data_IF_459392924995
#
_entry.id   IF_459392924995
#
_cell.length_a   1.000
_cell.length_b   1.000
_cell.length_c   1.000
_cell.angle_alpha   90.00
_cell.angle_beta   90.00
_cell.angle_gamma   90.00
#
_symmetry.space_group_name_H-M   'P 1'
#
loop_
_entity.id
_entity.type
_entity.pdbx_description
1 polymer ?
2 non-polymer ?
3 water ?
#
# COMPACT_ATOMS: atom_id res chain seq x y z
N UNK A 18 -20.61 10.94 -10.40
CA UNK A 18 -19.61 10.86 -9.29
C UNK A 18 -18.41 9.98 -9.68
N UNK A 19 -17.20 10.53 -9.59
CA UNK A 19 -16.00 9.74 -9.80
C UNK A 19 -15.06 9.86 -8.60
N UNK A 20 -14.31 8.79 -8.34
CA UNK A 20 -13.25 8.86 -7.32
C UNK A 20 -12.14 9.89 -7.64
N UNK A 21 -11.85 10.79 -6.71
CA UNK A 21 -10.79 11.74 -6.88
C UNK A 21 -9.46 11.08 -6.35
N UNK A 22 -8.39 11.27 -7.08
CA UNK A 22 -7.17 10.50 -6.76
C UNK A 22 -6.64 10.75 -5.38
N UNK A 23 -6.63 12.01 -4.96
CA UNK A 23 -6.21 12.32 -3.59
C UNK A 23 -7.35 12.55 -2.56
N UNK A 24 -8.52 12.96 -3.02
CA UNK A 24 -9.61 13.37 -2.11
C UNK A 24 -10.70 12.32 -1.95
N UNK A 25 -10.62 11.25 -2.72
CA UNK A 25 -11.51 10.12 -2.64
C UNK A 25 -12.93 10.58 -2.98
N UNK A 26 -13.81 10.49 -2.01
CA UNK A 26 -15.18 10.97 -2.18
C UNK A 26 -15.22 12.50 -2.08
N UNK A 27 -14.20 13.14 -1.57
CA UNK A 27 -14.15 14.59 -1.61
C UNK A 27 -13.52 15.22 -0.41
N UNK A 28 -13.50 14.50 0.70
CA UNK A 28 -12.90 15.00 1.94
C UNK A 28 -11.72 14.13 2.41
N UNK A 29 -11.11 13.39 1.50
CA UNK A 29 -10.06 12.44 1.85
C UNK A 29 -10.44 10.99 2.02
N UNK A 30 -11.62 10.74 2.57
CA UNK A 30 -12.10 9.36 2.70
C UNK A 30 -12.33 8.75 1.35
N UNK A 31 -12.11 7.44 1.22
CA UNK A 31 -12.28 6.76 -0.04
C UNK A 31 -13.64 6.99 -0.73
N UNK A 32 -13.61 6.98 -2.05
CA UNK A 32 -14.83 6.95 -2.86
C UNK A 32 -15.70 5.80 -2.33
N UNK A 33 -16.98 6.10 -2.14
CA UNK A 33 -17.95 5.13 -1.65
C UNK A 33 -17.70 4.63 -0.24
N UNK A 34 -16.99 5.42 0.58
CA UNK A 34 -16.64 5.00 1.94
C UNK A 34 -17.91 4.49 2.75
N UNK A 35 -18.95 5.30 2.79
CA UNK A 35 -20.20 4.93 3.51
C UNK A 35 -20.81 3.63 3.00
N UNK A 36 -20.55 3.28 1.75
CA UNK A 36 -21.12 2.03 1.19
C UNK A 36 -20.40 0.75 1.58
N UNK A 37 -19.13 0.87 1.96
CA UNK A 37 -18.37 -0.28 2.44
C UNK A 37 -18.89 -0.77 3.79
N UNK A 38 -18.78 -2.06 4.03
CA UNK A 38 -19.12 -2.66 5.32
C UNK A 38 -18.21 -2.20 6.48
N UNK A 39 -18.84 -1.82 7.61
CA UNK A 39 -18.16 -1.61 8.89
C UNK A 39 -17.89 -2.87 9.68
N UNK A 40 -18.76 -3.87 9.51
CA UNK A 40 -18.67 -5.15 10.19
C UNK A 40 -19.00 -6.29 9.25
N UNK A 41 -18.49 -7.44 9.61
CA UNK A 41 -18.64 -8.64 8.81
C UNK A 41 -20.10 -8.99 8.54
N UNK A 42 -20.94 -8.61 9.49
CA UNK A 42 -22.36 -8.92 9.44
C UNK A 42 -23.04 -8.16 8.30
N UNK A 43 -22.44 -7.05 7.83
CA UNK A 43 -23.02 -6.24 6.73
C UNK A 43 -22.59 -6.69 5.34
N UNK A 44 -21.73 -7.69 5.28
CA UNK A 44 -21.33 -8.27 4.03
C UNK A 44 -22.39 -9.24 3.55
N UNK A 45 -22.29 -9.63 2.29
CA UNK A 45 -23.14 -10.64 1.73
C UNK A 45 -22.67 -12.05 2.05
N UNK A 46 -23.61 -12.98 2.03
CA UNK A 46 -23.32 -14.36 2.32
C UNK A 46 -24.57 -15.17 2.59
N UNK A 47 -24.37 -16.41 2.96
CA UNK A 47 -25.44 -17.32 3.30
C UNK A 47 -25.17 -17.71 4.72
N UNK A 48 -26.23 -17.88 5.53
CA UNK A 48 -26.12 -18.20 6.95
C UNK A 48 -24.87 -18.96 7.35
N UNK A 49 -24.27 -19.66 6.41
CA UNK A 49 -23.03 -20.34 6.70
C UNK A 49 -21.80 -19.77 6.00
N UNK A 50 -21.94 -18.64 5.32
CA UNK A 50 -20.80 -18.06 4.64
C UNK A 50 -20.81 -16.57 4.46
N UNK A 51 -19.62 -16.10 4.07
CA UNK A 51 -19.38 -14.71 3.78
C UNK A 51 -18.77 -14.66 2.41
N UNK A 52 -19.40 -13.89 1.56
CA UNK A 52 -19.00 -13.78 0.16
C UNK A 52 -18.23 -12.47 -0.02
N UNK A 53 -16.99 -12.56 -0.51
CA UNK A 53 -16.19 -11.36 -0.83
C UNK A 53 -15.55 -11.50 -2.20
N UNK A 54 -15.82 -10.56 -3.08
CA UNK A 54 -15.19 -10.52 -4.38
C UNK A 54 -13.90 -9.64 -4.33
N UNK A 55 -12.75 -10.29 -4.22
CA UNK A 55 -11.44 -9.64 -4.20
C UNK A 55 -11.11 -8.84 -5.46
N UNK A 56 -11.87 -9.03 -6.54
CA UNK A 56 -11.71 -8.28 -7.75
C UNK A 56 -12.78 -7.21 -7.91
N UNK A 57 -13.34 -6.80 -6.78
CA UNK A 57 -14.32 -5.72 -6.77
C UNK A 57 -13.88 -4.66 -5.80
N UNK A 58 -13.98 -3.40 -6.21
CA UNK A 58 -13.49 -2.28 -5.41
C UNK A 58 -14.17 -2.22 -4.03
N UNK A 59 -15.49 -2.28 -4.05
CA UNK A 59 -16.25 -2.19 -2.79
C UNK A 59 -15.93 -3.31 -1.82
N UNK A 60 -15.83 -4.52 -2.30
CA UNK A 60 -15.49 -5.64 -1.37
C UNK A 60 -14.05 -5.44 -0.88
N UNK A 61 -13.16 -4.96 -1.75
CA UNK A 61 -11.77 -4.67 -1.28
C UNK A 61 -11.79 -3.52 -0.28
N UNK A 62 -12.61 -2.50 -0.55
CA UNK A 62 -12.75 -1.44 0.42
C UNK A 62 -13.24 -2.00 1.76
N UNK A 63 -14.21 -2.91 1.71
CA UNK A 63 -14.74 -3.49 2.96
C UNK A 63 -13.68 -4.30 3.72
N UNK A 64 -12.79 -4.97 3.00
CA UNK A 64 -11.70 -5.69 3.68
C UNK A 64 -10.84 -4.77 4.52
N UNK A 65 -10.74 -3.49 4.09
CA UNK A 65 -10.02 -2.43 4.84
C UNK A 65 -10.91 -1.82 5.91
N UNK A 66 -12.12 -1.42 5.55
CA UNK A 66 -13.00 -0.70 6.46
C UNK A 66 -13.37 -1.48 7.73
N UNK A 67 -13.58 -2.77 7.57
CA UNK A 67 -13.93 -3.67 8.67
C UNK A 67 -12.76 -3.76 9.60
N UNK A 68 -11.54 -3.80 9.06
CA UNK A 68 -10.36 -3.80 9.95
C UNK A 68 -10.19 -2.47 10.62
N UNK A 69 -10.40 -1.37 9.88
CA UNK A 69 -10.35 -0.04 10.46
C UNK A 69 -11.39 0.15 11.65
N UNK A 70 -12.61 -0.28 11.41
CA UNK A 70 -13.65 -0.18 12.45
C UNK A 70 -13.32 -1.10 13.59
N UNK A 71 -12.92 -2.32 13.26
CA UNK A 71 -12.46 -3.29 14.22
C UNK A 71 -11.35 -2.85 15.15
N UNK A 72 -10.46 -2.01 14.66
CA UNK A 72 -9.29 -1.60 15.44
C UNK A 72 -9.41 -0.15 15.92
N UNK A 73 -10.54 0.48 15.61
CA UNK A 73 -10.77 1.88 15.96
C UNK A 73 -10.56 2.19 17.45
N UNK A 74 -10.99 1.31 18.33
CA UNK A 74 -10.89 1.54 19.78
C UNK A 74 -9.46 1.77 20.27
N UNK A 75 -8.45 1.19 19.58
CA UNK A 75 -7.04 1.36 19.95
C UNK A 75 -6.43 2.74 19.61
N UNK A 76 -7.10 3.48 18.71
CA UNK A 76 -6.59 4.76 18.21
C UNK A 76 -7.49 5.94 18.47
N UNK A 77 -8.69 5.70 19.03
CA UNK A 77 -9.80 6.69 19.06
C UNK A 77 -9.49 7.97 19.79
N UNK A 78 -8.84 7.80 20.94
CA UNK A 78 -8.41 8.90 21.77
C UNK A 78 -7.51 9.93 21.06
N UNK A 79 -6.73 9.49 20.08
CA UNK A 79 -5.66 10.33 19.47
C UNK A 79 -6.14 11.31 18.41
N UNK A 80 -7.25 11.02 17.77
CA UNK A 80 -7.71 11.90 16.71
C UNK A 80 -9.13 11.60 16.36
N UNK A 81 -9.81 12.56 15.71
CA UNK A 81 -11.21 12.33 15.33
C UNK A 81 -11.31 11.32 14.21
N UNK A 82 -12.45 10.65 14.12
CA UNK A 82 -12.84 9.95 12.95
C UNK A 82 -11.90 8.80 12.60
N UNK A 83 -11.29 8.19 13.62
CA UNK A 83 -10.37 7.07 13.46
C UNK A 83 -9.15 7.43 12.51
N UNK A 84 -8.78 8.70 12.45
CA UNK A 84 -7.71 9.18 11.56
C UNK A 84 -6.28 8.91 12.05
N UNK A 85 -6.09 8.68 13.34
CA UNK A 85 -4.84 8.20 13.88
C UNK A 85 -4.55 6.75 13.56
N UNK A 86 -5.55 6.02 13.10
CA UNK A 86 -5.37 4.60 12.79
C UNK A 86 -4.36 4.37 11.65
N UNK A 87 -3.42 3.46 11.88
CA UNK A 87 -2.33 3.21 10.91
C UNK A 87 -2.67 2.24 9.80
N UNK A 88 -3.89 1.71 9.81
CA UNK A 88 -4.41 0.90 8.72
C UNK A 88 -4.83 1.72 7.49
N UNK A 89 -4.80 3.02 7.60
CA UNK A 89 -5.28 3.87 6.50
C UNK A 89 -4.43 3.75 5.18
N UNK A 90 -3.17 3.42 5.31
CA UNK A 90 -2.24 3.53 4.21
C UNK A 90 -2.71 2.87 2.93
N UNK A 91 -2.89 1.58 2.96
CA UNK A 91 -3.34 0.86 1.75
C UNK A 91 -4.81 1.07 1.48
N UNK A 92 -5.56 1.57 2.47
CA UNK A 92 -6.94 1.92 2.22
C UNK A 92 -7.01 3.13 1.31
N UNK A 93 -6.26 4.18 1.65
CA UNK A 93 -6.17 5.38 0.80
C UNK A 93 -5.60 5.04 -0.61
N UNK A 94 -4.59 4.20 -0.63
CA UNK A 94 -4.06 3.71 -1.91
C UNK A 94 -5.00 2.88 -2.77
N UNK A 95 -5.96 2.20 -2.16
CA UNK A 95 -7.00 1.56 -2.94
C UNK A 95 -7.80 2.57 -3.75
N UNK A 96 -8.22 3.65 -3.09
CA UNK A 96 -8.95 4.68 -3.78
C UNK A 96 -8.07 5.29 -4.93
N UNK A 97 -6.79 5.53 -4.62
CA UNK A 97 -5.92 6.17 -5.64
C UNK A 97 -5.75 5.28 -6.90
N UNK A 98 -5.61 3.97 -6.72
CA UNK A 98 -5.44 3.10 -7.86
C UNK A 98 -6.71 3.01 -8.69
N UNK A 99 -7.84 2.97 -8.02
CA UNK A 99 -9.15 3.11 -8.72
C UNK A 99 -9.22 4.39 -9.51
N UNK A 100 -9.02 5.52 -8.82
CA UNK A 100 -9.27 6.83 -9.38
C UNK A 100 -8.38 7.18 -10.56
N UNK A 101 -7.19 6.60 -10.59
CA UNK A 101 -6.22 6.83 -11.67
C UNK A 101 -6.23 5.74 -12.75
N UNK A 102 -7.15 4.79 -12.65
CA UNK A 102 -7.32 3.79 -13.67
C UNK A 102 -6.32 2.68 -13.58
N UNK A 103 -5.53 2.65 -12.52
CA UNK A 103 -4.47 1.69 -12.45
C UNK A 103 -4.91 0.31 -11.98
N UNK A 104 -6.12 0.20 -11.46
CA UNK A 104 -6.69 -1.14 -11.20
C UNK A 104 -7.43 -1.77 -12.40
N UNK A 105 -7.65 -1.00 -13.46
CA UNK A 105 -8.33 -1.49 -14.67
C UNK A 105 -7.40 -2.38 -15.50
N UNK A 106 -7.99 -3.11 -16.45
CA UNK A 106 -7.26 -3.97 -17.39
C UNK A 106 -6.44 -3.12 -18.36
N UNK A 107 -5.12 -3.20 -18.27
CA UNK A 107 -4.31 -2.43 -19.20
C UNK A 107 -4.07 -3.14 -20.57
N UNK A 108 -4.58 -4.38 -20.76
CA UNK A 108 -4.25 -5.17 -21.96
C UNK A 108 -5.20 -4.92 -23.11
N UNK A 109 -6.36 -4.33 -22.86
CA UNK A 109 -7.39 -4.23 -23.89
C UNK A 109 -8.23 -5.49 -24.12
N UNK A 110 -7.94 -6.59 -23.43
CA UNK A 110 -8.65 -7.86 -23.64
C UNK A 110 -10.00 -7.93 -22.94
N UNK A 111 -10.15 -7.17 -21.86
CA UNK A 111 -11.45 -7.05 -21.20
C UNK A 111 -11.75 -5.60 -21.01
N UNK A 112 -12.97 -5.33 -20.57
CA UNK A 112 -13.36 -3.99 -20.18
C UNK A 112 -13.40 -3.81 -18.64
N UNK A 113 -12.86 -4.76 -17.90
CA UNK A 113 -12.81 -4.67 -16.45
C UNK A 113 -12.10 -3.36 -16.02
N UNK A 114 -12.83 -2.55 -15.26
CA UNK A 114 -12.28 -1.34 -14.68
C UNK A 114 -12.42 -0.10 -15.52
N UNK A 115 -12.81 -0.28 -16.78
CA UNK A 115 -13.00 0.84 -17.71
C UNK A 115 -14.35 1.45 -17.53
N UNK A 116 -14.50 2.70 -17.96
CA UNK A 116 -15.80 3.42 -17.77
C UNK A 116 -16.97 2.80 -18.53
N UNK A 117 -16.67 2.25 -19.70
CA UNK A 117 -17.69 1.61 -20.50
C UNK A 117 -17.90 0.15 -20.11
N UNK A 118 -17.06 -0.39 -19.23
CA UNK A 118 -17.30 -1.73 -18.68
C UNK A 118 -17.80 -1.64 -17.27
N UNK A 119 -17.35 -2.58 -16.43
CA UNK A 119 -17.59 -2.56 -14.98
C UNK A 119 -16.49 -1.71 -14.27
N UNK A 120 -16.80 -0.48 -13.90
CA UNK A 120 -15.79 0.40 -13.29
C UNK A 120 -15.28 -0.06 -11.89
N UNK A 121 -16.01 -0.98 -11.28
CA UNK A 121 -15.67 -1.50 -9.95
C UNK A 121 -14.82 -2.71 -10.07
N UNK A 122 -14.65 -3.22 -11.28
CA UNK A 122 -13.93 -4.47 -11.46
C UNK A 122 -12.42 -4.14 -11.39
N UNK A 123 -11.67 -4.97 -10.68
CA UNK A 123 -10.21 -4.86 -10.56
C UNK A 123 -9.56 -5.96 -11.36
N UNK A 124 -8.68 -5.63 -12.30
CA UNK A 124 -8.24 -6.58 -13.29
C UNK A 124 -7.16 -7.46 -12.76
N UNK A 125 -7.19 -8.72 -13.17
CA UNK A 125 -6.06 -9.63 -12.87
C UNK A 125 -4.76 -9.13 -13.48
N UNK A 126 -4.88 -8.49 -14.63
CA UNK A 126 -3.75 -8.11 -15.44
C UNK A 126 -3.08 -6.80 -14.93
N UNK A 127 -3.76 -6.07 -14.04
CA UNK A 127 -3.25 -4.84 -13.40
C UNK A 127 -2.11 -5.16 -12.47
N UNK A 128 -0.97 -4.48 -12.67
CA UNK A 128 0.16 -4.62 -11.76
C UNK A 128 -0.20 -4.09 -10.36
N UNK A 129 -0.86 -2.95 -10.29
CA UNK A 129 -1.18 -2.38 -8.99
C UNK A 129 -2.09 -3.35 -8.22
N UNK A 130 -3.06 -3.93 -8.91
CA UNK A 130 -3.99 -4.85 -8.31
C UNK A 130 -3.21 -6.03 -7.79
N UNK A 131 -2.34 -6.57 -8.62
CA UNK A 131 -1.50 -7.67 -8.27
C UNK A 131 -0.72 -7.41 -6.98
N UNK A 132 -0.06 -6.24 -6.86
CA UNK A 132 0.73 -6.03 -5.66
C UNK A 132 -0.11 -5.64 -4.42
N UNK A 133 -1.29 -5.05 -4.62
CA UNK A 133 -2.10 -4.56 -3.47
C UNK A 133 -3.15 -5.56 -2.97
N UNK A 134 -3.27 -6.66 -3.65
CA UNK A 134 -4.34 -7.64 -3.31
C UNK A 134 -4.13 -8.24 -1.92
N UNK A 135 -2.92 -8.71 -1.65
CA UNK A 135 -2.63 -9.35 -0.35
C UNK A 135 -2.75 -8.49 0.87
N UNK A 136 -2.28 -7.24 0.79
CA UNK A 136 -2.48 -6.37 1.95
C UNK A 136 -3.94 -6.08 2.26
N UNK A 137 -4.82 -6.34 1.31
CA UNK A 137 -6.26 -6.25 1.59
C UNK A 137 -6.72 -7.60 2.07
N UNK A 138 -6.49 -8.62 1.25
CA UNK A 138 -7.14 -9.92 1.47
C UNK A 138 -6.48 -10.79 2.54
N UNK A 139 -5.16 -10.94 2.47
CA UNK A 139 -4.45 -11.77 3.45
C UNK A 139 -4.54 -11.14 4.82
N UNK A 140 -4.33 -9.84 4.86
CA UNK A 140 -4.46 -9.07 6.07
C UNK A 140 -5.86 -9.29 6.72
N UNK A 141 -6.90 -9.29 5.89
CA UNK A 141 -8.27 -9.56 6.34
C UNK A 141 -8.39 -10.90 7.08
N UNK A 142 -7.86 -11.95 6.46
CA UNK A 142 -7.82 -13.28 7.04
C UNK A 142 -7.10 -13.28 8.37
N UNK A 143 -5.96 -12.61 8.41
CA UNK A 143 -5.14 -12.55 9.62
C UNK A 143 -5.86 -11.85 10.72
N UNK A 144 -6.61 -10.82 10.38
CA UNK A 144 -7.44 -10.14 11.38
C UNK A 144 -8.56 -11.09 11.90
N UNK A 145 -9.13 -11.84 10.96
CA UNK A 145 -10.17 -12.82 11.32
C UNK A 145 -9.58 -13.86 12.29
N UNK A 146 -8.48 -14.48 11.90
CA UNK A 146 -7.79 -15.40 12.77
C UNK A 146 -7.54 -14.82 14.14
N UNK A 147 -6.98 -13.61 14.24
CA UNK A 147 -6.60 -13.03 15.54
C UNK A 147 -7.78 -12.65 16.44
N UNK A 148 -8.96 -12.58 15.86
CA UNK A 148 -10.16 -12.37 16.61
C UNK A 148 -10.65 -10.96 16.54
N UNK A 149 -10.13 -10.17 15.59
CA UNK A 149 -10.44 -8.75 15.52
C UNK A 149 -11.93 -8.48 15.26
N UNK A 150 -12.57 -9.38 14.55
CA UNK A 150 -13.98 -9.23 14.23
C UNK A 150 -14.82 -10.04 15.21
N UNK A 151 -14.17 -10.73 16.14
CA UNK A 151 -14.84 -11.63 17.07
C UNK A 151 -14.80 -13.07 16.60
N UNK A 152 -15.75 -13.85 17.11
CA UNK A 152 -15.86 -15.23 16.71
C UNK A 152 -16.61 -15.24 15.41
N UNK A 153 -16.02 -15.92 14.44
CA UNK A 153 -16.62 -15.99 13.14
C UNK A 153 -16.68 -17.44 12.77
N UNK A 154 -17.92 -17.90 12.60
CA UNK A 154 -18.21 -19.27 12.37
C UNK A 154 -18.36 -19.47 10.89
N UNK A 155 -19.00 -18.49 10.25
CA UNK A 155 -19.19 -18.52 8.81
C UNK A 155 -17.84 -18.59 8.12
N UNK A 156 -17.80 -19.32 7.01
CA UNK A 156 -16.61 -19.44 6.20
C UNK A 156 -16.57 -18.30 5.21
N UNK A 157 -15.36 -17.81 4.97
CA UNK A 157 -15.13 -16.73 4.00
C UNK A 157 -14.98 -17.34 2.62
N UNK A 158 -15.83 -16.93 1.67
CA UNK A 158 -15.74 -17.38 0.28
C UNK A 158 -15.31 -16.24 -0.67
N UNK A 159 -14.10 -16.33 -1.24
CA UNK A 159 -13.53 -15.29 -2.14
C UNK A 159 -13.74 -15.66 -3.59
N UNK A 160 -14.03 -14.69 -4.44
CA UNK A 160 -14.11 -14.96 -5.87
C UNK A 160 -12.78 -15.44 -6.39
N UNK A 161 -12.83 -16.42 -7.28
CA UNK A 161 -11.62 -17.04 -7.83
C UNK A 161 -11.13 -16.30 -9.07
N UNK A 162 -9.81 -16.25 -9.24
CA UNK A 162 -9.24 -15.77 -10.47
C UNK A 162 -9.49 -16.71 -11.66
N UNK A 163 -9.51 -16.14 -12.86
CA UNK A 163 -9.70 -16.92 -14.11
C UNK A 163 -8.42 -17.53 -14.56
N UNK A 164 -7.30 -16.87 -14.29
CA UNK A 164 -6.00 -17.37 -14.70
C UNK A 164 -5.67 -18.64 -13.93
N UNK A 165 -5.00 -19.56 -14.59
CA UNK A 165 -4.44 -20.72 -13.93
C UNK A 165 -3.17 -20.36 -13.17
N UNK A 166 -2.98 -20.97 -12.00
CA UNK A 166 -1.80 -20.72 -11.15
C UNK A 166 -1.60 -19.23 -10.95
N UNK A 167 -2.71 -18.57 -10.61
CA UNK A 167 -2.77 -17.14 -10.43
C UNK A 167 -2.12 -16.65 -9.13
N UNK A 168 -1.52 -15.44 -9.13
CA UNK A 168 -0.96 -14.88 -7.90
C UNK A 168 -2.02 -14.55 -6.84
N UNK A 169 -3.27 -14.46 -7.28
CA UNK A 169 -4.37 -14.13 -6.38
C UNK A 169 -4.93 -15.37 -5.69
N UNK A 170 -4.74 -15.49 -4.36
CA UNK A 170 -5.25 -16.61 -3.61
C UNK A 170 -6.70 -16.36 -3.27
N UNK A 171 -7.49 -17.42 -3.19
CA UNK A 171 -8.96 -17.31 -3.13
C UNK A 171 -9.60 -18.06 -1.94
N UNK A 172 -8.78 -18.45 -0.97
CA UNK A 172 -9.27 -18.99 0.29
C UNK A 172 -8.24 -18.81 1.38
N UNK A 173 -8.72 -18.77 2.61
CA UNK A 173 -7.87 -18.64 3.80
C UNK A 173 -6.72 -19.63 3.77
N UNK A 174 -7.02 -20.88 3.42
CA UNK A 174 -6.00 -21.90 3.47
C UNK A 174 -5.07 -21.80 2.30
N UNK A 175 -5.61 -21.58 1.12
CA UNK A 175 -4.75 -21.36 -0.06
C UNK A 175 -3.82 -20.12 0.12
N UNK A 176 -4.37 -19.04 0.64
CA UNK A 176 -3.59 -17.81 0.93
C UNK A 176 -2.43 -18.13 1.89
N UNK A 177 -2.79 -18.74 3.01
CA UNK A 177 -1.80 -19.20 3.97
C UNK A 177 -0.72 -20.11 3.37
N UNK A 178 -1.09 -21.02 2.47
CA UNK A 178 -0.13 -21.95 1.87
C UNK A 178 0.76 -21.26 0.85
N UNK A 179 0.17 -20.43 0.00
CA UNK A 179 0.93 -19.68 -1.02
C UNK A 179 1.85 -18.61 -0.43
N UNK A 180 1.37 -17.90 0.57
CA UNK A 180 2.08 -16.74 1.15
C UNK A 180 2.14 -16.82 2.67
N UNK A 181 2.82 -17.85 3.20
CA UNK A 181 2.80 -18.06 4.66
C UNK A 181 3.45 -16.90 5.49
N UNK A 182 4.52 -16.30 4.98
CA UNK A 182 5.17 -15.17 5.71
C UNK A 182 4.28 -13.92 5.78
N UNK A 183 3.44 -13.77 4.77
CA UNK A 183 2.57 -12.59 4.68
C UNK A 183 1.44 -12.74 5.70
N UNK A 184 0.84 -13.93 5.74
CA UNK A 184 -0.15 -14.24 6.78
C UNK A 184 0.41 -14.12 8.19
N UNK A 185 1.62 -14.66 8.43
CA UNK A 185 2.20 -14.68 9.81
C UNK A 185 2.52 -13.25 10.28
N UNK A 186 3.04 -12.41 9.39
CA UNK A 186 3.35 -11.00 9.78
C UNK A 186 2.13 -10.14 10.02
N UNK A 187 1.10 -10.24 9.19
CA UNK A 187 -0.12 -9.49 9.49
C UNK A 187 -0.76 -10.04 10.79
N UNK A 188 -0.77 -11.37 10.96
CA UNK A 188 -1.20 -11.97 12.27
C UNK A 188 -0.47 -11.33 13.47
N UNK A 189 0.86 -11.23 13.41
CA UNK A 189 1.64 -10.59 14.50
C UNK A 189 1.14 -9.19 14.81
N UNK A 190 0.83 -8.40 13.77
CA UNK A 190 0.27 -7.08 14.02
C UNK A 190 -1.06 -7.14 14.79
N UNK A 191 -2.02 -7.94 14.29
CA UNK A 191 -3.35 -8.03 14.93
C UNK A 191 -3.31 -8.67 16.35
N UNK A 192 -2.41 -9.62 16.53
CA UNK A 192 -2.22 -10.25 17.85
C UNK A 192 -1.68 -9.26 18.85
N UNK A 193 -0.77 -8.41 18.41
CA UNK A 193 -0.27 -7.39 19.29
C UNK A 193 -1.43 -6.49 19.74
N UNK A 194 -2.28 -6.08 18.80
CA UNK A 194 -3.41 -5.24 19.19
C UNK A 194 -4.36 -5.92 20.22
N UNK A 195 -4.72 -7.17 19.94
CA UNK A 195 -5.65 -7.94 20.77
C UNK A 195 -5.07 -8.05 22.17
N UNK A 196 -3.77 -8.22 22.24
CA UNK A 196 -3.07 -8.31 23.49
C UNK A 196 -3.25 -7.09 24.37
N UNK A 197 -3.63 -5.97 23.77
CA UNK A 197 -3.81 -4.75 24.51
C UNK A 197 -5.11 -4.78 25.30
N UNK A 198 -5.99 -5.70 24.96
CA UNK A 198 -7.22 -5.88 25.70
C UNK A 198 -6.87 -6.77 26.87
N UNK A 199 -5.98 -7.71 26.61
CA UNK A 199 -5.55 -8.64 27.63
C UNK A 199 -4.59 -8.09 28.63
N UNK A 200 -4.28 -6.80 28.61
CA UNK A 200 -3.33 -6.30 29.57
C UNK A 200 -3.54 -4.88 29.95
N UNK A 201 -4.41 -4.20 29.22
CA UNK A 201 -4.71 -2.81 29.47
C UNK A 201 -3.59 -1.83 29.14
N UNK A 202 -2.47 -2.30 28.63
CA UNK A 202 -1.41 -1.40 28.28
C UNK A 202 -1.97 -0.43 27.26
N UNK A 203 -1.52 0.81 27.23
CA UNK A 203 -1.89 1.64 26.08
C UNK A 203 -0.96 1.25 24.92
N UNK A 204 -1.42 1.47 23.69
CA UNK A 204 -0.70 1.04 22.48
C UNK A 204 0.66 1.72 22.43
N UNK A 205 1.65 0.99 22.00
CA UNK A 205 2.96 1.59 21.70
C UNK A 205 2.93 1.84 20.20
N UNK A 206 2.74 3.08 19.82
CA UNK A 206 2.58 3.40 18.41
C UNK A 206 3.79 2.98 17.56
N UNK A 207 5.02 3.26 18.03
CA UNK A 207 6.19 2.98 17.21
C UNK A 207 6.21 1.51 16.92
N UNK A 208 5.93 0.69 17.93
CA UNK A 208 5.90 -0.77 17.77
C UNK A 208 4.79 -1.26 16.87
N UNK A 209 3.58 -0.76 17.06
CA UNK A 209 2.46 -1.11 16.18
C UNK A 209 2.78 -0.75 14.73
N UNK A 210 3.33 0.45 14.52
CA UNK A 210 3.65 0.87 13.13
C UNK A 210 4.77 -0.05 12.54
N UNK A 211 5.74 -0.39 13.37
CA UNK A 211 6.84 -1.30 12.91
C UNK A 211 6.36 -2.70 12.54
N UNK A 212 5.46 -3.25 13.33
CA UNK A 212 4.81 -4.50 12.96
C UNK A 212 3.98 -4.40 11.69
N UNK A 213 3.20 -3.34 11.53
CA UNK A 213 2.39 -3.23 10.31
C UNK A 213 3.25 -3.05 9.05
N UNK A 214 4.27 -2.23 9.15
CA UNK A 214 5.25 -2.09 8.02
C UNK A 214 5.97 -3.38 7.68
N UNK A 215 6.31 -4.16 8.70
CA UNK A 215 6.99 -5.45 8.42
C UNK A 215 6.08 -6.36 7.59
N UNK A 216 4.81 -6.40 7.93
CA UNK A 216 3.86 -7.17 7.14
C UNK A 216 3.70 -6.60 5.74
N UNK A 217 3.57 -5.26 5.66
CA UNK A 217 3.47 -4.62 4.36
C UNK A 217 4.70 -4.99 3.51
N UNK A 218 5.90 -4.89 4.06
CA UNK A 218 7.16 -5.12 3.27
C UNK A 218 7.27 -6.59 2.84
N UNK A 219 6.92 -7.50 3.74
CA UNK A 219 6.98 -8.93 3.47
C UNK A 219 6.04 -9.22 2.30
N UNK A 220 4.86 -8.59 2.31
CA UNK A 220 3.90 -8.75 1.19
C UNK A 220 4.57 -8.23 -0.11
N UNK A 221 5.12 -7.01 -0.08
CA UNK A 221 5.71 -6.48 -1.31
C UNK A 221 6.80 -7.43 -1.82
N UNK A 222 7.68 -7.82 -0.91
CA UNK A 222 8.78 -8.71 -1.26
C UNK A 222 8.26 -10.07 -1.72
N UNK A 223 7.11 -10.53 -1.19
CA UNK A 223 6.49 -11.77 -1.69
C UNK A 223 5.79 -11.69 -3.01
N UNK A 224 5.43 -10.48 -3.44
CA UNK A 224 4.72 -10.31 -4.69
C UNK A 224 5.52 -9.70 -5.81
N UNK A 225 6.74 -9.24 -5.55
CA UNK A 225 7.48 -8.53 -6.59
C UNK A 225 7.80 -9.43 -7.79
N UNK A 226 8.19 -10.67 -7.54
CA UNK A 226 8.61 -11.57 -8.61
C UNK A 226 7.39 -12.04 -9.38
N UNK A 227 6.33 -12.40 -8.67
CA UNK A 227 5.13 -12.91 -9.30
C UNK A 227 4.39 -11.85 -10.12
N UNK A 228 4.36 -10.64 -9.63
CA UNK A 228 3.67 -9.53 -10.35
C UNK A 228 4.47 -8.92 -11.47
N UNK A 229 5.76 -9.17 -11.50
CA UNK A 229 6.69 -8.46 -12.37
C UNK A 229 6.31 -8.52 -13.84
N UNK A 230 5.81 -9.68 -14.34
CA UNK A 230 5.45 -9.74 -15.77
C UNK A 230 4.38 -8.75 -16.18
N UNK A 231 3.48 -8.43 -15.26
CA UNK A 231 2.46 -7.40 -15.54
C UNK A 231 2.99 -6.01 -15.84
N UNK A 232 4.23 -5.74 -15.46
CA UNK A 232 4.84 -4.48 -15.79
C UNK A 232 4.88 -4.26 -17.31
N UNK A 233 4.98 -5.35 -18.08
CA UNK A 233 5.03 -5.19 -19.53
C UNK A 233 3.73 -4.78 -20.13
N UNK A 234 2.63 -4.84 -19.40
CA UNK A 234 1.38 -4.30 -19.88
C UNK A 234 1.32 -2.77 -19.96
N UNK A 235 2.36 -2.08 -19.52
CA UNK A 235 2.31 -0.60 -19.46
C UNK A 235 3.42 -0.09 -20.27
N UNK A 236 3.25 1.11 -20.83
CA UNK A 236 4.36 1.80 -21.50
C UNK A 236 5.54 2.00 -20.54
N UNK A 237 6.71 2.25 -21.11
CA UNK A 237 7.94 2.32 -20.33
C UNK A 237 7.97 3.39 -19.23
N UNK A 238 7.25 4.48 -19.43
CA UNK A 238 7.28 5.58 -18.40
C UNK A 238 6.46 5.16 -17.18
N UNK A 239 5.23 4.71 -17.42
CA UNK A 239 4.38 4.20 -16.33
C UNK A 239 4.99 3.01 -15.61
N UNK A 240 5.67 2.16 -16.36
CA UNK A 240 6.26 0.95 -15.82
C UNK A 240 7.40 1.28 -14.85
N UNK A 241 8.23 2.23 -15.21
CA UNK A 241 9.35 2.68 -14.35
C UNK A 241 8.81 3.41 -13.10
N UNK A 242 7.71 4.15 -13.25
CA UNK A 242 7.06 4.64 -12.05
C UNK A 242 6.69 3.47 -11.09
N UNK A 243 6.13 2.39 -11.60
CA UNK A 243 5.76 1.24 -10.77
C UNK A 243 6.95 0.70 -9.99
N UNK A 244 8.02 0.46 -10.72
CA UNK A 244 9.26 0.00 -10.13
C UNK A 244 9.80 0.97 -9.13
N UNK A 245 9.82 2.24 -9.51
CA UNK A 245 10.36 3.27 -8.60
C UNK A 245 9.57 3.31 -7.33
N UNK A 246 8.25 3.22 -7.46
CA UNK A 246 7.35 3.22 -6.28
C UNK A 246 7.59 2.05 -5.32
N UNK A 247 7.73 0.88 -5.87
CA UNK A 247 7.85 -0.33 -5.01
C UNK A 247 9.17 -0.28 -4.26
N UNK A 248 10.26 0.00 -4.99
CA UNK A 248 11.60 0.10 -4.33
C UNK A 248 11.58 1.23 -3.30
N UNK A 249 11.07 2.41 -3.69
CA UNK A 249 10.95 3.49 -2.68
C UNK A 249 10.24 3.14 -1.45
N UNK A 250 9.10 2.45 -1.59
CA UNK A 250 8.27 2.03 -0.44
C UNK A 250 9.14 1.30 0.60
N UNK A 251 10.09 0.52 0.15
CA UNK A 251 10.92 -0.31 1.07
C UNK A 251 11.83 0.57 1.88
N UNK A 252 12.26 1.69 1.27
CA UNK A 252 13.06 2.63 2.00
C UNK A 252 12.21 3.40 2.98
N UNK A 253 11.06 3.85 2.54
CA UNK A 253 10.15 4.58 3.46
C UNK A 253 9.71 3.76 4.63
N UNK A 254 9.44 2.48 4.37
CA UNK A 254 8.99 1.55 5.41
C UNK A 254 9.97 1.44 6.54
N UNK A 255 11.26 1.32 6.19
CA UNK A 255 12.32 1.25 7.19
C UNK A 255 12.40 2.48 8.11
N UNK A 256 11.92 3.64 7.67
CA UNK A 256 11.97 4.83 8.53
C UNK A 256 10.87 4.75 9.62
N UNK A 257 9.96 3.82 9.47
CA UNK A 257 8.72 3.70 10.27
C UNK A 257 7.80 4.94 10.15
N UNK A 258 7.77 5.58 8.96
CA UNK A 258 6.91 6.72 8.70
C UNK A 258 5.46 6.34 8.93
N UNK A 259 4.67 7.28 9.51
CA UNK A 259 3.28 6.82 9.78
C UNK A 259 2.42 6.54 8.54
N UNK A 260 1.56 5.53 8.63
CA UNK A 260 0.59 5.20 7.63
C UNK A 260 -0.84 5.50 8.06
N UNK A 261 -0.98 6.52 8.88
CA UNK A 261 -2.27 7.02 9.28
C UNK A 261 -2.92 7.84 8.14
N UNK A 262 -4.08 8.44 8.43
CA UNK A 262 -4.89 9.10 7.43
C UNK A 262 -4.19 10.33 6.87
N UNK A 263 -3.65 11.17 7.75
CA UNK A 263 -3.04 12.43 7.35
C UNK A 263 -1.82 12.18 6.46
N UNK A 264 -0.97 11.24 6.83
CA UNK A 264 0.23 11.00 6.07
C UNK A 264 -0.08 10.30 4.79
N UNK A 265 -1.13 9.47 4.77
CA UNK A 265 -1.47 8.72 3.57
C UNK A 265 -2.06 9.69 2.50
N UNK A 266 -2.86 10.65 2.94
CA UNK A 266 -3.40 11.67 2.05
C UNK A 266 -2.26 12.49 1.49
N UNK A 267 -1.35 12.93 2.35
CA UNK A 267 -0.13 13.62 1.89
C UNK A 267 0.61 12.88 0.80
N UNK A 268 0.81 11.58 0.99
CA UNK A 268 1.43 10.76 -0.04
C UNK A 268 0.68 10.73 -1.34
N UNK A 269 -0.59 10.34 -1.34
CA UNK A 269 -1.33 10.29 -2.55
C UNK A 269 -1.48 11.63 -3.23
N UNK A 270 -1.52 12.73 -2.48
CA UNK A 270 -1.65 13.99 -3.07
C UNK A 270 -0.38 14.32 -3.89
N UNK A 271 0.76 13.71 -3.56
CA UNK A 271 1.99 13.88 -4.33
C UNK A 271 2.17 12.84 -5.43
N UNK A 272 1.29 11.86 -5.60
CA UNK A 272 1.50 10.85 -6.59
C UNK A 272 0.80 11.32 -7.86
N UNK A 273 1.22 10.83 -9.01
CA UNK A 273 0.60 11.26 -10.26
C UNK A 273 -0.89 10.92 -10.30
N UNK A 274 -1.72 11.88 -10.73
CA UNK A 274 -3.19 11.71 -10.77
C UNK A 274 -3.71 10.97 -12.00
N UNK A 275 -2.80 10.53 -12.85
CA UNK A 275 -3.13 9.78 -14.02
C UNK A 275 -1.93 8.88 -14.31
N UNK A 276 -2.18 7.87 -15.14
CA UNK A 276 -1.07 7.03 -15.67
C UNK A 276 -0.11 7.85 -16.51
N UNK A 277 1.17 7.57 -16.37
CA UNK A 277 2.18 8.25 -17.12
C UNK A 277 2.22 7.71 -18.56
N UNK A 278 2.76 8.51 -19.46
CA UNK A 278 2.91 8.05 -20.82
C UNK A 278 4.15 8.65 -21.44
N UNK A 279 4.44 8.15 -22.63
CA UNK A 279 5.61 8.57 -23.37
C UNK A 279 5.49 10.06 -23.61
N UNK A 280 6.53 10.81 -23.29
CA UNK A 280 6.41 12.29 -23.33
C UNK A 280 6.45 12.94 -21.93
N UNK A 281 6.03 12.20 -20.90
CA UNK A 281 6.16 12.68 -19.49
C UNK A 281 7.62 12.56 -19.01
N UNK A 282 8.23 13.70 -18.65
CA UNK A 282 9.55 13.74 -18.02
C UNK A 282 9.44 14.62 -16.76
N UNK A 283 9.46 14.01 -15.59
CA UNK A 283 9.48 14.74 -14.33
C UNK A 283 10.80 15.44 -14.24
N UNK A 284 10.90 16.67 -13.71
CA UNK A 284 9.85 17.40 -13.01
C UNK A 284 9.14 18.38 -13.94
N UNK A 285 9.06 18.04 -15.23
CA UNK A 285 8.54 19.00 -16.20
C UNK A 285 7.18 18.60 -16.78
N UNK A 286 6.40 17.85 -16.01
CA UNK A 286 5.08 17.38 -16.52
C UNK A 286 4.08 18.50 -16.28
N UNK A 287 3.59 19.14 -17.36
CA UNK A 287 2.89 20.40 -17.14
C UNK A 287 1.46 20.32 -16.50
N UNK A 288 0.80 19.18 -16.51
CA UNK A 288 -0.49 19.08 -15.80
C UNK A 288 -0.31 18.57 -14.39
N UNK A 289 0.90 18.64 -13.83
CA UNK A 289 1.12 18.27 -12.43
C UNK A 289 1.82 19.36 -11.63
N UNK A 290 1.43 19.45 -10.40
CA UNK A 290 2.01 20.50 -9.51
C UNK A 290 3.49 20.13 -9.12
N UNK A 291 4.15 21.01 -8.39
CA UNK A 291 5.56 20.86 -8.05
C UNK A 291 5.78 19.66 -7.17
N UNK A 292 4.87 19.44 -6.21
CA UNK A 292 4.96 18.26 -5.34
C UNK A 292 4.88 16.93 -6.03
N UNK A 293 4.03 16.81 -7.04
CA UNK A 293 3.93 15.56 -7.82
C UNK A 293 5.16 15.37 -8.69
N UNK A 294 5.57 16.44 -9.39
CA UNK A 294 6.76 16.40 -10.22
C UNK A 294 8.00 16.04 -9.38
N UNK A 295 8.16 16.66 -8.22
CA UNK A 295 9.29 16.34 -7.35
C UNK A 295 9.28 14.93 -6.82
N UNK A 296 8.15 14.50 -6.31
CA UNK A 296 8.10 13.14 -5.86
C UNK A 296 8.53 12.17 -6.93
N UNK A 297 8.02 12.33 -8.17
CA UNK A 297 8.44 11.39 -9.22
C UNK A 297 9.95 11.35 -9.33
N UNK A 298 10.63 12.52 -9.27
CA UNK A 298 12.07 12.57 -9.30
C UNK A 298 12.69 11.80 -8.09
N UNK A 299 12.17 12.03 -6.92
CA UNK A 299 12.59 11.31 -5.70
C UNK A 299 12.42 9.77 -5.72
N UNK A 300 11.29 9.28 -6.22
CA UNK A 300 11.06 7.91 -6.32
C UNK A 300 12.10 7.27 -7.28
N UNK A 301 12.38 7.95 -8.41
CA UNK A 301 13.39 7.49 -9.30
C UNK A 301 14.83 7.57 -8.70
N UNK A 302 15.03 8.53 -7.79
CA UNK A 302 16.26 8.68 -7.03
C UNK A 302 16.53 7.46 -6.17
N UNK A 303 15.49 6.98 -5.45
CA UNK A 303 15.64 5.75 -4.68
C UNK A 303 15.95 4.56 -5.58
N UNK A 304 15.23 4.46 -6.67
CA UNK A 304 15.44 3.41 -7.62
C UNK A 304 16.91 3.41 -8.08
N UNK A 305 17.42 4.58 -8.44
CA UNK A 305 18.74 4.74 -8.98
C UNK A 305 19.83 4.31 -7.97
N UNK A 306 19.67 4.72 -6.73
CA UNK A 306 20.63 4.32 -5.67
C UNK A 306 20.61 2.85 -5.46
N UNK A 307 19.40 2.32 -5.39
CA UNK A 307 19.21 0.92 -5.18
C UNK A 307 19.84 0.12 -6.33
N UNK A 308 19.48 0.50 -7.54
CA UNK A 308 19.95 -0.14 -8.74
C UNK A 308 21.49 -0.09 -8.92
N UNK A 309 22.10 1.07 -8.76
CA UNK A 309 23.52 1.25 -8.95
C UNK A 309 24.36 0.55 -7.83
N UNK A 310 23.77 0.40 -6.64
CA UNK A 310 24.36 -0.32 -5.50
C UNK A 310 24.02 -1.82 -5.52
N UNK A 311 23.31 -2.26 -6.55
CA UNK A 311 22.90 -3.64 -6.70
C UNK A 311 22.06 -4.13 -5.53
N UNK A 312 21.24 -3.23 -4.95
CA UNK A 312 20.39 -3.55 -3.83
C UNK A 312 21.08 -3.38 -2.49
N UNK A 313 22.41 -3.18 -2.49
CA UNK A 313 23.12 -3.22 -1.20
C UNK A 313 22.78 -1.98 -0.34
N UNK A 314 22.42 -0.86 -0.98
CA UNK A 314 21.99 0.33 -0.25
C UNK A 314 20.79 0.06 0.70
N UNK A 315 19.87 -0.81 0.29
CA UNK A 315 18.71 -1.13 1.13
C UNK A 315 19.12 -1.95 2.36
N UNK A 316 20.09 -2.84 2.19
CA UNK A 316 20.59 -3.62 3.33
C UNK A 316 21.25 -2.67 4.33
N UNK A 317 22.11 -1.77 3.84
CA UNK A 317 22.74 -0.74 4.67
C UNK A 317 21.66 0.12 5.33
N UNK A 318 20.67 0.54 4.55
CA UNK A 318 19.61 1.44 5.07
C UNK A 318 18.89 0.77 6.22
N UNK A 319 18.48 -0.47 6.05
CA UNK A 319 17.79 -1.16 7.10
C UNK A 319 18.66 -1.36 8.37
N UNK A 320 19.96 -1.60 8.20
CA UNK A 320 20.91 -1.67 9.34
C UNK A 320 20.92 -0.32 10.06
N UNK A 321 21.04 0.75 9.31
CA UNK A 321 21.11 2.08 9.92
C UNK A 321 19.80 2.42 10.63
N UNK A 322 18.69 1.92 10.08
CA UNK A 322 17.37 2.19 10.60
C UNK A 322 17.02 1.36 11.87
N UNK A 323 17.91 0.46 12.32
CA UNK A 323 17.75 -0.17 13.62
C UNK A 323 17.80 0.88 14.74
N UNK A 324 18.47 2.02 14.53
CA UNK A 324 18.44 3.12 15.48
C UNK A 324 17.17 4.01 15.40
N UNK A 325 16.44 4.16 16.52
CA UNK A 325 15.31 5.09 16.62
C UNK A 325 15.65 6.52 16.29
N UNK A 326 16.88 6.91 16.58
CA UNK A 326 17.34 8.27 16.28
C UNK A 326 17.50 8.51 14.77
N UNK A 327 18.15 7.55 14.12
CA UNK A 327 18.22 7.52 12.66
C UNK A 327 16.83 7.50 12.00
N UNK A 328 15.92 6.67 12.52
CA UNK A 328 14.54 6.59 11.94
C UNK A 328 13.89 7.94 12.02
N UNK A 329 14.05 8.60 13.16
CA UNK A 329 13.48 9.93 13.32
C UNK A 329 14.09 10.96 12.35
N UNK A 330 15.40 10.89 12.17
CA UNK A 330 16.10 11.78 11.19
C UNK A 330 15.67 11.46 9.77
N UNK A 331 15.48 10.17 9.47
CA UNK A 331 15.01 9.79 8.18
C UNK A 331 13.56 10.20 7.90
N UNK A 332 12.68 10.15 8.91
CA UNK A 332 11.32 10.66 8.79
C UNK A 332 11.33 12.17 8.47
N UNK A 333 12.25 12.94 9.06
CA UNK A 333 12.36 14.38 8.75
C UNK A 333 12.71 14.55 7.22
N UNK A 334 13.54 13.65 6.66
CA UNK A 334 13.80 13.68 5.21
C UNK A 334 12.49 13.36 4.45
N UNK A 335 11.75 12.30 4.83
CA UNK A 335 10.49 11.96 4.17
C UNK A 335 9.54 13.15 4.24
N UNK A 336 9.46 13.84 5.37
CA UNK A 336 8.58 15.02 5.43
C UNK A 336 8.95 16.14 4.49
N UNK A 337 10.26 16.37 4.31
CA UNK A 337 10.79 17.31 3.36
C UNK A 337 10.36 16.89 1.92
N UNK A 338 10.54 15.65 1.59
CA UNK A 338 10.10 15.09 0.31
C UNK A 338 8.59 15.34 0.08
N UNK A 339 7.74 15.03 1.04
CA UNK A 339 6.30 15.18 0.82
C UNK A 339 5.86 16.66 0.72
N UNK A 340 6.63 17.58 1.30
CA UNK A 340 6.27 18.98 1.16
C UNK A 340 6.75 19.52 -0.20
N UNK A 341 7.55 18.73 -0.92
CA UNK A 341 8.07 19.15 -2.23
C UNK A 341 9.38 19.83 -2.23
N UNK A 342 10.05 19.81 -1.08
CA UNK A 342 11.37 20.45 -0.97
C UNK A 342 12.34 19.68 -1.83
N UNK A 343 13.11 20.35 -2.68
CA UNK A 343 13.94 19.56 -3.58
C UNK A 343 15.02 18.87 -2.71
N UNK A 344 15.16 17.57 -2.83
CA UNK A 344 16.26 16.85 -2.17
C UNK A 344 16.90 15.94 -3.25
N UNK A 345 18.20 15.83 -3.24
CA UNK A 345 18.89 14.80 -4.01
C UNK A 345 19.02 13.58 -3.10
N UNK A 346 18.33 12.50 -3.44
CA UNK A 346 18.30 11.27 -2.60
C UNK A 346 19.65 10.77 -2.20
N UNK A 347 20.56 10.69 -3.16
CA UNK A 347 21.91 10.16 -2.91
C UNK A 347 22.63 11.03 -1.89
N UNK A 348 22.46 12.35 -1.97
CA UNK A 348 23.08 13.24 -1.01
C UNK A 348 22.47 13.08 0.39
N UNK A 349 21.16 13.06 0.49
CA UNK A 349 20.52 12.85 1.81
C UNK A 349 20.88 11.46 2.45
N UNK A 350 20.92 10.43 1.62
CA UNK A 350 21.27 9.08 2.07
C UNK A 350 22.65 9.06 2.53
N UNK A 351 23.55 9.69 1.80
CA UNK A 351 24.96 9.75 2.24
C UNK A 351 25.08 10.38 3.63
N UNK A 352 24.36 11.49 3.78
CA UNK A 352 24.33 12.18 5.02
C UNK A 352 23.90 11.25 6.12
N UNK A 353 22.99 10.34 5.85
CA UNK A 353 22.53 9.42 6.86
C UNK A 353 23.39 8.16 6.90
N UNK A 354 24.56 8.17 6.30
CA UNK A 354 25.44 7.00 6.35
C UNK A 354 25.46 6.00 5.21
N UNK A 355 24.78 6.28 4.12
CA UNK A 355 24.75 5.35 3.02
C UNK A 355 25.79 5.67 1.95
N UNK A 356 26.71 4.75 1.70
CA UNK A 356 27.65 4.98 0.60
C UNK A 356 26.94 5.29 -0.71
N UNK A 357 27.35 6.33 -1.38
CA UNK A 357 26.75 6.70 -2.63
C UNK A 357 27.38 5.76 -3.72
N UNK A 358 26.56 4.95 -4.46
CA UNK A 358 27.23 4.22 -5.54
C UNK A 358 27.41 5.11 -6.77
N UNK A 359 28.17 4.63 -7.76
CA UNK A 359 28.33 5.34 -8.99
C UNK A 359 28.16 4.33 -10.09
N UNK A 360 27.85 4.77 -11.29
CA UNK A 360 27.62 3.85 -12.39
C UNK A 360 28.91 3.20 -12.94
N UNK A 361 28.95 1.88 -12.96
CA UNK A 361 30.12 1.15 -13.43
C UNK A 361 29.99 0.48 -14.79
N UNK A 362 28.82 0.54 -15.39
CA UNK A 362 28.66 -0.06 -16.71
C UNK A 362 29.35 0.87 -17.72
X LIG B 1 -15.56 13.44 10.64
X LIG B 1 -15.64 14.82 11.28
X LIG B 1 -16.80 15.69 10.74
X LIG B 1 -16.83 15.63 9.23
X LIG B 1 -16.79 14.20 8.70
X LIG B 1 -16.66 14.19 7.17
X LIG B 1 -14.94 15.18 13.58
X LIG B 1 -15.18 14.86 15.03
X LIG B 1 -15.75 14.64 12.72
X LIG B 1 -16.54 17.01 11.14
X LIG B 1 -17.97 16.29 8.73
X LIG B 1 -15.67 13.50 9.23
X LIG B 1 -15.31 14.39 6.75
X LIG B 1 -14.03 15.93 13.23
#
# INVERSE_FOLDING_TARGET
>A
MALSLCVLFTLASVVSGHVAHPSLGRGDGFPFLWDNAASTLDQLNGTDTTIILNGFNYLDRLSMFKTVLEGTRKYFDSFAPNNTANIYWGFTIYLNWILATGRSADPTGHTTCGLAHGDPMCLAEESWWNCIKYNPAAIAFFAAKKAGIFGDVTKTIVLAKPKEANSPYCSSEEECQAAYPDVMATYLDYFEYLMSLEKTGESIDMDKAQQLLWKAHVTSMENSIAVCKPRLKNYNIIERQLDRDYLISLLYFAATNFPTNFIESIKFVADMPHRQLRFGDIAPFIPDMDMKKNNLLVVLHGFYTVHSLSGGSSLTHWRNLMESPVSREMARDMVNLILAGTPVEVQVELAKLGIPTPVDYKDDDK
>B hetero
1 NAG C1 C2 C3 C4 C5 C6 C7 C8 N2 O3 O4 O5 O6 O7
#
